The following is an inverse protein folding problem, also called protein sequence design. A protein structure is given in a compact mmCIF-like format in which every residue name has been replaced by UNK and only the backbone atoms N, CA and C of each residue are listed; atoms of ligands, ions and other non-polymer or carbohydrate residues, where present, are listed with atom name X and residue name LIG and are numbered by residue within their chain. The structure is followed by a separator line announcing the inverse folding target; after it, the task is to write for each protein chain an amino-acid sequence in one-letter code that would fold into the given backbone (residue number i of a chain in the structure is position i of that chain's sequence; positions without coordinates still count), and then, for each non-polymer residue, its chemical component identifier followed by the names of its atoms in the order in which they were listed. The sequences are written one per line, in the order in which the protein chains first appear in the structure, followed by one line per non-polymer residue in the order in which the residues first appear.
data_IF_345397599117
#
_entry.id   IF_345397599117
#
_cell.length_a   1.000
_cell.length_b   1.000
_cell.length_c   1.000
_cell.angle_alpha   90.00
_cell.angle_beta   90.00
_cell.angle_gamma   90.00
#
_symmetry.space_group_name_H-M   'P 1'
#
loop_
_entity.id
_entity.type
_entity.pdbx_description
1 polymer ?
#
# COMPACT_ATOMS: atom_id res chain seq x y z
N UNK A 1 -24.66 -35.67 48.97
CA UNK A 1 -23.21 -36.65 48.10
C UNK A 1 -23.14 -36.04 46.36
N UNK A 2 -22.40 -34.78 46.60
CA UNK A 2 -22.14 -34.75 45.10
C UNK A 2 -21.26 -35.80 44.37
N UNK A 3 -21.54 -36.28 43.15
CA UNK A 3 -20.90 -37.21 42.19
C UNK A 3 -20.46 -36.24 41.23
N UNK A 4 -19.17 -36.40 41.27
CA UNK A 4 -17.74 -35.54 40.93
C UNK A 4 -17.81 -36.43 39.18
N UNK A 5 -18.82 -35.94 38.12
CA UNK A 5 -18.09 -36.58 36.85
C UNK A 5 -16.42 -36.60 36.28
N UNK A 6 -16.09 -37.84 36.38
CA UNK A 6 -14.86 -37.50 35.67
C UNK A 6 -15.21 -37.02 34.20
N UNK A 7 -14.61 -36.33 34.11
CA UNK A 7 -14.02 -36.17 32.53
C UNK A 7 -13.70 -37.45 31.41
N UNK A 8 -14.34 -37.56 30.37
CA UNK A 8 -14.15 -38.65 29.84
C UNK A 8 -12.74 -38.35 29.01
N UNK A 9 -11.48 -39.33 28.80
CA UNK A 9 -10.40 -39.39 28.40
C UNK A 9 -11.30 -38.96 27.17
N UNK A 10 -10.15 -38.09 26.20
CA UNK A 10 -10.13 -37.72 24.71
C UNK A 10 -9.64 -39.14 24.20
N UNK A 11 -10.33 -39.79 22.96
CA UNK A 11 -10.09 -41.26 22.20
C UNK A 11 -8.64 -40.37 20.69
N UNK A 12 -7.18 -40.93 20.83
CA UNK A 12 -6.59 -40.50 19.83
C UNK A 12 -6.84 -40.47 18.34
N UNK A 13 -8.11 -41.52 18.58
CA UNK A 13 -9.07 -41.62 16.99
C UNK A 13 -9.69 -40.27 16.70
N UNK A 14 -10.40 -39.74 17.98
CA UNK A 14 -11.18 -38.43 18.18
C UNK A 14 -10.35 -37.37 17.40
N UNK A 15 -9.21 -37.25 18.20
CA UNK A 15 -8.58 -35.91 18.02
C UNK A 15 -7.59 -36.34 16.28
N UNK A 16 -7.70 -37.52 15.77
CA UNK A 16 -6.98 -37.55 14.55
C UNK A 16 -7.95 -37.01 13.54
N UNK A 17 -9.47 -37.68 13.65
CA UNK A 17 -10.15 -37.28 12.88
C UNK A 17 -10.47 -35.40 12.79
N UNK A 18 -10.68 -34.93 14.34
CA UNK A 18 -10.83 -33.49 14.22
C UNK A 18 -9.61 -33.05 13.00
N UNK A 19 -8.43 -33.36 13.46
CA UNK A 19 -7.43 -32.92 12.68
C UNK A 19 -7.28 -33.09 11.14
N UNK A 20 -8.07 -34.19 10.77
CA UNK A 20 -8.17 -34.26 9.31
C UNK A 20 -9.33 -33.39 8.76
N UNK A 21 -10.25 -33.24 9.44
CA UNK A 21 -11.12 -32.36 8.88
C UNK A 21 -10.40 -31.36 8.85
N UNK A 22 -9.85 -30.50 9.98
CA UNK A 22 -9.19 -29.37 9.81
C UNK A 22 -8.27 -29.16 8.53
N UNK A 23 -7.40 -30.09 8.55
CA UNK A 23 -6.22 -29.42 7.37
C UNK A 23 -7.28 -29.38 5.71
N UNK A 24 -8.57 -30.35 6.27
CA UNK A 24 -9.00 -30.22 5.11
C UNK A 24 -9.75 -28.93 4.70
N UNK A 25 -10.39 -28.24 5.52
CA UNK A 25 -11.15 -27.14 5.49
C UNK A 25 -9.87 -25.89 5.04
N UNK A 26 -8.54 -26.35 5.88
CA UNK A 26 -7.21 -25.14 5.81
C UNK A 26 -6.80 -25.18 4.40
N UNK A 27 -6.95 -26.58 3.25
CA UNK A 27 -6.51 -26.61 2.40
C UNK A 27 -7.50 -25.70 1.23
N UNK A 28 -8.47 -25.24 1.06
CA UNK A 28 -9.78 -24.72 0.58
C UNK A 28 -9.58 -23.18 0.98
N UNK A 29 -9.46 -22.56 2.19
CA UNK A 29 -9.12 -21.49 2.97
C UNK A 29 -8.12 -20.58 2.57
N UNK A 30 -6.98 -21.64 2.52
CA UNK A 30 -5.87 -20.90 1.79
C UNK A 30 -5.53 -20.27 0.53
N UNK A 31 -5.84 -20.82 -0.25
CA UNK A 31 -5.79 -20.51 -1.72
C UNK A 31 -6.77 -19.02 -2.22
N UNK A 32 -7.56 -19.48 -1.14
CA UNK A 32 -9.38 -18.34 -1.68
C UNK A 32 -8.91 -17.10 -0.71
N UNK A 33 -7.64 -17.27 0.55
CA UNK A 33 -7.73 -16.10 1.26
C UNK A 33 -6.35 -15.16 0.93
N UNK A 34 -5.26 -15.88 -0.35
CA UNK A 34 -4.60 -15.15 -1.36
C UNK A 34 -5.08 -14.45 -2.37
N UNK A 35 -6.60 -14.87 -2.59
CA UNK A 35 -6.83 -14.21 -4.01
C UNK A 35 -7.32 -12.49 -2.78
N UNK A 36 -8.45 -13.23 -2.08
CA UNK A 36 -8.79 -12.45 -1.30
C UNK A 36 -7.92 -10.69 -0.92
N UNK A 37 -6.72 -11.27 -0.66
CA UNK A 37 -5.85 -10.30 -0.25
C UNK A 37 -5.08 -9.56 -1.47
N UNK A 38 -5.07 -10.26 -2.82
CA UNK A 38 -4.30 -9.71 -3.83
C UNK A 38 -5.41 -8.35 -4.81
N UNK A 39 -6.72 -8.77 -4.37
CA UNK A 39 -7.70 -7.91 -4.57
C UNK A 39 -7.99 -6.62 -3.48
N UNK A 40 -7.84 -6.91 -2.21
CA UNK A 40 -7.67 -5.51 -1.64
C UNK A 40 -6.71 -4.34 -1.41
N UNK A 41 -5.71 -5.45 -2.11
CA UNK A 41 -4.24 -4.43 -2.44
C UNK A 41 -4.51 -3.79 -3.47
N UNK A 42 -5.02 -4.41 -4.67
CA UNK A 42 -5.72 -4.09 -6.34
C UNK A 42 -6.72 -2.49 -5.68
N UNK A 43 -7.42 -3.13 -5.12
CA UNK A 43 -8.59 -2.04 -4.33
C UNK A 43 -7.99 -0.97 -3.79
N UNK A 44 -6.84 -0.74 -2.84
CA UNK A 44 -5.99 0.37 -2.22
C UNK A 44 -5.23 1.25 -3.03
N UNK A 45 -4.99 0.45 -4.21
CA UNK A 45 -3.93 1.21 -5.37
C UNK A 45 -4.72 2.60 -5.72
N UNK A 46 -6.30 1.25 -6.38
CA UNK A 46 -7.02 2.53 -7.31
C UNK A 46 -7.73 3.23 -6.32
N UNK A 47 -7.48 3.45 -5.34
CA UNK A 47 -8.44 4.46 -3.77
C UNK A 47 -6.98 5.31 -3.73
N UNK A 48 -5.79 5.16 -3.87
CA UNK A 48 -4.35 6.20 -4.28
C UNK A 48 -4.74 6.76 -5.13
N UNK A 49 -4.60 5.87 -6.31
CA UNK A 49 -4.87 6.35 -7.69
C UNK A 49 -6.08 7.54 -7.82
N UNK A 50 -7.11 7.63 -7.04
CA UNK A 50 -8.29 8.49 -7.33
C UNK A 50 -7.91 9.54 -6.18
N UNK A 51 -6.85 9.75 -4.83
CA UNK A 51 -7.16 10.34 -4.34
C UNK A 51 -5.48 11.79 -5.06
N UNK A 52 -5.05 10.79 -5.57
CA UNK A 52 -3.69 11.33 -6.54
C UNK A 52 -4.64 12.57 -7.07
N UNK A 53 -5.62 11.88 -8.44
CA UNK A 53 -6.17 12.35 -9.19
C UNK A 53 -6.85 13.75 -8.30
N UNK A 54 -7.46 13.33 -7.25
CA UNK A 54 -8.38 14.54 -6.91
C UNK A 54 -7.35 15.62 -6.46
N UNK A 55 -6.46 15.60 -6.19
CA UNK A 55 -4.97 16.54 -5.87
C UNK A 55 -4.49 16.79 -6.83
N UNK A 56 -4.56 16.47 -7.82
CA UNK A 56 -3.77 17.08 -8.94
C UNK A 56 -4.95 17.91 -9.87
N UNK A 57 -6.13 17.78 -9.16
CA UNK A 57 -7.54 18.72 -10.01
C UNK A 57 -7.22 19.43 -8.68
N UNK A 58 -7.25 19.87 -7.48
CA UNK A 58 -7.28 20.63 -6.85
C UNK A 58 -6.02 21.59 -7.07
N UNK A 59 -4.94 21.07 -7.25
CA UNK A 59 -3.34 22.02 -7.87
C UNK A 59 -3.90 22.86 -8.79
N UNK A 60 -4.70 21.90 -10.31
CA UNK A 60 -4.77 22.88 -11.38
C UNK A 60 -5.79 24.20 -10.85
N UNK A 61 -7.01 23.46 -10.22
CA UNK A 61 -7.58 24.83 -9.89
C UNK A 61 -7.09 26.29 -9.08
N UNK A 62 -5.87 25.84 -8.14
CA UNK A 62 -5.39 26.80 -7.36
C UNK A 62 -4.08 27.59 -7.90
N UNK A 63 -3.43 26.85 -9.15
CA UNK A 63 -3.01 27.43 -9.98
C UNK A 63 -2.80 27.12 -11.15
N UNK A 64 -4.02 27.09 -11.70
CA UNK A 64 -4.28 27.39 -12.94
C UNK A 64 -3.57 26.49 -13.76
N UNK A 65 -2.82 25.59 -14.02
CA UNK A 65 -2.27 24.53 -14.52
C UNK A 65 -2.26 23.37 -13.79
N UNK A 66 -1.90 21.86 -14.53
CA UNK A 66 -1.90 20.76 -14.00
C UNK A 66 -0.63 20.65 -12.99
N UNK A 67 -0.07 19.63 -12.24
CA UNK A 67 1.64 19.72 -11.13
C UNK A 67 2.32 19.41 -12.85
N UNK A 68 3.84 20.02 -13.07
CA UNK A 68 4.68 19.37 -13.82
C UNK A 68 5.26 17.92 -13.72
N UNK A 69 5.40 17.33 -14.02
CA UNK A 69 5.97 15.55 -14.57
C UNK A 69 7.80 16.25 -13.88
N UNK A 70 8.17 17.07 -14.73
CA UNK A 70 9.32 17.49 -14.16
C UNK A 70 9.76 18.54 -14.57
N UNK A 71 10.17 19.63 -13.83
CA UNK A 71 11.01 20.66 -14.02
C UNK A 71 12.15 20.77 -13.37
N UNK A 72 13.10 21.45 -14.57
CA UNK A 72 14.32 21.64 -14.25
C UNK A 72 15.21 23.04 -14.25
N UNK A 73 16.07 22.80 -13.56
CA UNK A 73 16.73 24.39 -12.85
C UNK A 73 15.93 25.68 -12.80
N UNK A 74 15.36 24.88 -11.14
CA UNK A 74 15.23 25.65 -10.06
C UNK A 74 16.33 26.76 -9.30
N UNK A 75 15.89 28.24 -8.87
CA UNK A 75 16.82 28.85 -8.38
C UNK A 75 17.03 28.10 -6.54
N UNK A 76 17.62 28.36 -5.94
CA UNK A 76 17.58 28.25 -4.69
C UNK A 76 18.41 26.53 -4.07
N UNK A 77 19.20 25.72 -4.93
CA UNK A 77 19.86 24.69 -4.79
C UNK A 77 18.97 23.20 -5.17
N UNK A 78 17.70 23.77 -5.58
CA UNK A 78 16.62 22.81 -5.93
C UNK A 78 16.35 22.76 -7.60
N UNK A 79 17.10 21.40 -8.22
CA UNK A 79 17.05 21.29 -9.06
C UNK A 79 16.38 20.66 -10.09
N UNK A 80 15.59 20.40 -9.38
CA UNK A 80 14.84 19.45 -10.01
C UNK A 80 13.33 19.63 -9.23
N UNK A 81 11.86 19.89 -9.80
CA UNK A 81 10.65 20.13 -8.95
C UNK A 81 10.12 19.08 -9.86
N UNK A 82 9.15 17.71 -9.13
CA UNK A 82 8.12 16.38 -9.60
C UNK A 82 7.28 16.95 -9.20
N UNK A 83 6.28 16.60 -9.43
CA UNK A 83 5.08 16.45 -8.78
C UNK A 83 4.65 15.80 -7.52
N UNK A 84 5.54 14.50 -7.25
CA UNK A 84 6.25 13.95 -6.26
C UNK A 84 7.27 14.24 -5.13
N UNK A 85 8.14 14.72 -5.74
CA UNK A 85 9.37 15.41 -5.08
C UNK A 85 10.29 16.22 -5.77
N UNK A 86 11.03 17.00 -5.15
CA UNK A 86 11.97 18.44 -4.96
C UNK A 86 12.96 17.15 -4.98
N UNK A 87 14.30 17.64 -6.14
CA UNK A 87 15.32 17.00 -5.91
C UNK A 87 16.55 17.61 -5.95
N UNK A 88 17.92 17.64 -5.49
CA UNK A 88 19.33 18.20 -5.49
C UNK A 88 19.44 17.68 -7.15
N UNK A 89 20.47 18.03 -7.69
CA UNK A 89 21.23 18.04 -9.14
C UNK A 89 21.81 16.83 -9.46
N UNK A 90 22.15 16.28 -7.86
CA UNK A 90 22.98 14.99 -7.72
C UNK A 90 21.82 13.90 -7.84
N UNK A 91 20.38 13.83 -7.41
CA UNK A 91 19.56 13.06 -7.62
C UNK A 91 18.69 12.78 -6.04
N UNK A 92 19.34 13.78 -4.73
CA UNK A 92 18.83 13.19 -3.60
C UNK A 92 17.62 14.33 -3.33
N UNK A 93 16.51 13.46 -2.71
CA UNK A 93 14.90 13.67 -2.49
C UNK A 93 15.63 15.28 -1.05
N UNK A 94 14.99 15.81 -1.42
CA UNK A 94 14.97 16.97 -0.74
C UNK A 94 13.57 16.90 0.15
N UNK A 95 12.18 17.75 -0.58
CA UNK A 95 10.93 17.36 0.47
C UNK A 95 9.95 16.65 -1.07
N UNK A 96 9.07 16.54 -0.17
CA UNK A 96 7.70 16.08 -0.96
C UNK A 96 7.56 17.02 -1.82
N UNK A 97 6.84 16.51 -3.31
CA UNK A 97 6.82 17.57 -4.35
C UNK A 97 5.57 18.77 -3.93
N UNK A 98 5.14 19.30 -4.62
CA UNK A 98 4.04 19.82 -4.98
C UNK A 98 2.10 19.59 -4.58
N UNK A 99 2.20 18.42 -5.22
CA UNK A 99 1.09 17.63 -5.41
C UNK A 99 0.70 17.18 -3.63
N UNK A 100 1.74 17.03 -2.87
CA UNK A 100 1.31 16.42 -1.66
C UNK A 100 1.01 17.26 -0.85
N UNK A 101 0.88 18.94 -0.77
CA UNK A 101 0.09 19.50 -0.14
C UNK A 101 -1.01 19.52 -0.22
N UNK A 102 -1.53 18.52 -1.02
CA UNK A 102 -3.33 18.52 -1.72
C UNK A 102 -3.58 17.20 -1.42
N UNK A 103 -3.26 16.31 0.14
CA UNK A 103 -3.36 15.04 0.26
C UNK A 103 -2.80 15.23 1.91
N UNK A 104 -3.95 14.44 2.92
CA UNK A 104 -4.01 14.21 4.28
C UNK A 104 -2.55 13.43 4.62
N UNK A 105 -2.60 12.29 3.64
CA UNK A 105 -1.11 11.70 4.29
C UNK A 105 0.04 11.21 2.89
N UNK A 106 0.95 11.97 2.50
CA UNK A 106 1.35 11.45 1.03
C UNK A 106 1.79 10.39 1.35
N UNK A 107 2.46 9.83 2.44
CA UNK A 107 3.16 8.78 2.33
C UNK A 107 2.33 7.65 1.88
N UNK A 108 1.31 7.34 2.52
CA UNK A 108 -0.09 6.41 2.33
C UNK A 108 -0.18 6.09 0.81
N UNK A 109 -0.51 7.63 0.56
CA UNK A 109 -1.30 7.59 -1.13
C UNK A 109 0.07 7.61 -2.27
N UNK A 110 1.30 7.37 -1.82
CA UNK A 110 2.20 7.29 -2.87
C UNK A 110 2.65 5.99 -3.16
N UNK A 111 2.54 5.30 -2.41
CA UNK A 111 2.23 3.50 -2.51
C UNK A 111 1.97 2.81 -2.49
N UNK A 112 1.86 2.07 -3.99
CA UNK A 112 1.04 1.18 -4.45
C UNK A 112 0.88 0.00 -3.46
N UNK A 113 0.19 -0.85 -2.07
CA UNK A 113 0.77 -1.77 -1.76
C UNK A 113 0.73 -3.38 -2.61
N UNK A 114 0.58 -3.12 -3.78
CA UNK A 114 0.72 -4.41 -5.06
C UNK A 114 2.09 -3.87 -5.41
N UNK A 115 3.23 -3.39 -5.59
CA UNK A 115 3.98 -2.94 -5.98
C UNK A 115 5.39 -3.25 -5.79
N UNK A 116 5.99 -4.04 -5.90
CA UNK A 116 7.13 -5.26 -5.61
C UNK A 116 8.71 -4.34 -6.63
N UNK A 117 8.87 -3.53 -7.26
CA UNK A 117 9.42 -3.58 -7.90
C UNK A 117 10.71 -2.45 -7.29
N UNK A 118 11.84 -2.35 -7.82
CA UNK A 118 12.64 -0.80 -7.45
C UNK A 118 11.83 0.32 -7.31
N UNK A 119 12.62 0.51 -6.36
CA UNK A 119 12.50 2.49 -6.47
C UNK A 119 13.18 3.26 -8.24
N UNK A 120 12.07 3.90 -8.04
CA UNK A 120 12.25 5.26 -9.17
C UNK A 120 13.68 6.20 -8.43
N UNK A 121 14.81 6.32 -9.41
CA UNK A 121 15.60 7.18 -9.43
C UNK A 121 15.62 7.06 -7.28
N UNK A 122 15.72 6.66 -6.66
CA UNK A 122 15.52 6.34 -5.30
C UNK A 122 14.70 6.88 -4.02
N UNK A 123 13.70 7.41 -5.01
CA UNK A 123 12.07 7.59 -4.22
C UNK A 123 11.55 6.10 -3.87
N UNK A 124 11.55 6.45 -2.06
CA UNK A 124 11.14 5.04 -1.58
C UNK A 124 9.42 4.75 -1.34
N UNK A 125 9.21 5.30 -2.37
CA UNK A 125 7.48 5.18 -2.64
C UNK A 125 6.56 5.30 -4.08
N UNK A 126 7.35 4.63 -4.71
CA UNK A 126 7.11 4.22 -5.92
C UNK A 126 6.27 2.92 -6.45
N UNK A 127 5.19 3.11 -7.33
CA UNK A 127 4.48 2.10 -7.95
C UNK A 127 3.53 2.53 -8.56
N UNK A 128 3.44 3.60 -9.46
CA UNK A 128 2.38 4.34 -10.14
C UNK A 128 3.43 5.07 -11.05
N UNK A 129 4.38 4.48 -11.73
CA UNK A 129 5.09 4.93 -12.70
C UNK A 129 4.77 4.20 -13.83
#
# INVERSE_FOLDING_TARGET
MIRRRTPGAFSTVELLVVVAIAVLLLSILLPALASVRASGRSALCISNLRQMSIAAHQYALEYGFFPPAIRWDLDDGIVNMAWDWYTTGDGRLLSPGPLWSFTDDPGRVQQCPSYHGPTNFGDPHTGYN
#
